data_IF_882354152610
#
_entry.id   IF_882354152610
#
_cell.length_a   1.000
_cell.length_b   1.000
_cell.length_c   1.000
_cell.angle_alpha   90.00
_cell.angle_beta   90.00
_cell.angle_gamma   90.00
#
_symmetry.space_group_name_H-M   'P 1'
#
loop_
_entity.id
_entity.type
_entity.pdbx_description
1 polymer ?
#
# COMPACT_ATOMS: atom_id res chain seq x y z
N UNK A 1 -15.23 -4.16 25.09
CA UNK A 1 -14.68 -2.83 25.83
C UNK A 1 -15.27 -2.11 24.97
N UNK A 2 -16.07 -0.64 25.01
CA UNK A 2 -16.48 0.47 24.58
C UNK A 2 -15.22 1.23 24.32
N UNK A 3 -15.31 1.51 22.61
CA UNK A 3 -14.32 2.69 22.64
C UNK A 3 -14.66 4.37 23.31
N UNK A 4 -13.48 4.30 23.76
CA UNK A 4 -13.40 5.99 24.59
C UNK A 4 -13.13 7.00 23.59
N UNK A 5 -13.86 7.81 23.25
CA UNK A 5 -13.13 9.11 22.90
C UNK A 5 -12.63 10.25 23.44
N UNK A 6 -11.78 10.54 23.41
CA UNK A 6 -11.05 11.64 24.21
C UNK A 6 -10.60 13.09 23.29
N UNK A 7 -10.74 14.18 23.76
CA UNK A 7 -10.13 15.08 23.33
C UNK A 7 -8.94 15.62 23.20
N UNK A 8 -7.65 15.27 22.83
CA UNK A 8 -6.62 15.51 22.88
C UNK A 8 -5.73 17.09 22.45
N UNK A 9 -5.09 17.38 23.21
CA UNK A 9 -4.18 18.47 22.65
C UNK A 9 -3.29 18.15 21.48
N UNK A 10 -3.39 19.18 21.06
CA UNK A 10 -3.25 19.13 18.81
C UNK A 10 -1.82 19.25 19.14
N UNK A 11 -1.42 19.72 20.02
CA UNK A 11 0.96 19.78 20.16
C UNK A 11 1.18 18.60 20.87
N UNK A 12 0.12 17.82 21.73
CA UNK A 12 0.64 16.16 22.04
C UNK A 12 0.82 15.21 20.99
N UNK A 13 0.24 15.73 19.58
CA UNK A 13 -0.08 14.34 18.24
C UNK A 13 1.14 14.64 17.15
N UNK A 14 1.52 14.07 16.96
CA UNK A 14 2.99 13.46 16.25
C UNK A 14 2.35 12.35 14.99
N UNK A 15 2.85 13.24 14.10
CA UNK A 15 2.97 12.35 13.29
C UNK A 15 3.26 11.40 12.97
N UNK A 16 2.93 9.84 12.08
CA UNK A 16 3.94 8.77 12.47
C UNK A 16 4.84 8.76 11.48
N UNK A 17 6.02 8.49 11.87
CA UNK A 17 6.96 8.57 10.62
C UNK A 17 7.16 7.81 9.83
N UNK A 18 6.50 6.20 10.01
CA UNK A 18 6.23 5.02 8.88
C UNK A 18 4.61 5.31 8.27
N UNK A 19 4.24 6.32 8.51
CA UNK A 19 3.20 6.23 7.60
C UNK A 19 3.40 6.24 5.92
N UNK A 20 2.63 4.98 5.48
CA UNK A 20 3.07 4.41 3.56
C UNK A 20 2.38 6.21 2.83
N UNK A 21 1.73 7.45 3.63
CA UNK A 21 1.20 8.37 2.84
C UNK A 21 2.47 9.62 2.91
N UNK A 22 3.34 9.83 2.09
CA UNK A 22 4.57 10.68 2.24
C UNK A 22 3.99 12.25 2.28
N UNK A 23 2.56 12.28 1.24
CA UNK A 23 2.66 13.64 1.22
C UNK A 23 1.08 13.83 1.61
N UNK A 24 0.74 14.45 2.54
CA UNK A 24 -0.94 14.91 3.08
C UNK A 24 -1.63 15.18 2.00
N UNK A 25 -1.25 15.91 0.85
CA UNK A 25 -1.96 16.65 0.02
C UNK A 25 -2.17 18.17 -0.14
N UNK A 26 -3.18 18.72 -0.90
CA UNK A 26 -3.88 20.07 -0.33
C UNK A 26 -5.05 19.67 0.82
N UNK A 27 -4.99 20.36 1.55
CA UNK A 27 -5.77 20.21 3.09
C UNK A 27 -6.46 21.71 2.91
N UNK A 28 -6.56 22.42 2.19
CA UNK A 28 -7.66 23.37 2.62
C UNK A 28 -9.03 23.51 2.77
N UNK A 29 -9.61 23.00 1.70
CA UNK A 29 -11.10 23.13 1.82
C UNK A 29 -11.02 22.10 3.04
N UNK A 30 -10.31 21.15 3.67
CA UNK A 30 -10.81 20.13 5.00
C UNK A 30 -10.24 21.17 6.29
N UNK A 31 -9.09 22.13 6.08
CA UNK A 31 -9.15 22.62 7.12
C UNK A 31 -10.24 23.70 7.10
N UNK A 32 -10.48 24.26 5.74
CA UNK A 32 -11.74 25.51 6.09
C UNK A 32 -12.87 24.61 6.78
N UNK A 33 -13.40 23.35 6.57
CA UNK A 33 -14.80 22.68 6.76
C UNK A 33 -14.56 21.88 8.43
N UNK A 34 -12.79 22.17 8.97
CA UNK A 34 -12.99 21.54 10.39
C UNK A 34 -12.71 22.82 11.13
N UNK A 35 -12.50 24.34 10.19
CA UNK A 35 -12.26 25.46 11.43
C UNK A 35 -14.37 25.25 11.36
N UNK A 36 -15.17 25.23 10.38
CA UNK A 36 -16.61 25.26 10.31
C UNK A 36 -16.99 24.86 11.45
N UNK A 37 -17.12 23.51 11.45
CA UNK A 37 -17.77 22.07 11.77
C UNK A 37 -17.11 21.44 12.81
N UNK A 38 -15.70 21.60 13.30
CA UNK A 38 -15.26 20.77 13.72
C UNK A 38 -14.81 19.32 13.04
N UNK A 39 -13.60 18.77 14.22
CA UNK A 39 -13.34 16.77 13.88
C UNK A 39 -14.46 16.07 13.82
N UNK A 40 -15.55 15.47 12.83
CA UNK A 40 -16.64 14.19 12.96
C UNK A 40 -15.91 13.13 13.19
N UNK A 41 -14.97 12.58 12.30
CA UNK A 41 -14.40 11.56 12.84
C UNK A 41 -13.27 11.36 13.75
N UNK A 42 -13.17 11.11 14.48
CA UNK A 42 -12.15 10.82 15.59
C UNK A 42 -10.82 10.35 14.86
N UNK A 43 -9.28 10.53 15.37
CA UNK A 43 -8.82 10.39 15.10
C UNK A 43 -7.59 8.41 15.82
N UNK A 44 -7.57 8.08 14.87
CA UNK A 44 -6.27 6.77 15.76
C UNK A 44 -5.58 7.11 16.00
N UNK A 45 -5.08 6.93 17.44
CA UNK A 45 -3.59 7.33 18.10
C UNK A 45 -3.38 6.68 18.83
N UNK A 46 -1.89 6.41 19.44
CA UNK A 46 -1.46 5.23 20.25
C UNK A 46 -0.72 5.84 21.13
N UNK A 47 -0.05 5.74 22.55
CA UNK A 47 1.33 6.31 22.94
C UNK A 47 2.08 6.10 22.60
N UNK A 48 3.34 7.14 22.67
CA UNK A 48 4.34 7.16 21.94
C UNK A 48 5.89 7.05 23.06
N UNK A 49 5.35 6.71 24.72
CA UNK A 49 6.20 6.19 25.40
C UNK A 49 6.61 7.44 26.05
N UNK A 50 6.35 8.78 25.73
CA UNK A 50 7.06 10.09 26.04
C UNK A 50 5.98 11.00 26.87
N UNK A 51 6.38 11.50 27.33
CA UNK A 51 6.31 12.63 28.01
C UNK A 51 6.70 14.33 28.11
N UNK A 52 5.84 15.12 27.40
CA UNK A 52 6.46 16.53 27.71
C UNK A 52 7.34 17.05 29.04
N UNK A 53 7.87 18.12 28.82
CA UNK A 53 8.44 18.93 29.82
C UNK A 53 7.32 18.96 31.05
N UNK A 54 5.79 19.27 30.42
CA UNK A 54 5.02 19.65 31.73
C UNK A 54 4.17 18.67 31.89
N UNK A 55 4.44 16.88 31.62
CA UNK A 55 4.21 15.66 32.11
C UNK A 55 3.77 15.79 31.37
N UNK A 56 2.86 16.31 30.14
CA UNK A 56 1.36 15.32 29.22
C UNK A 56 2.10 14.46 28.47
N UNK A 57 1.02 13.08 28.07
CA UNK A 57 1.45 12.05 27.03
C UNK A 57 1.53 12.36 25.99
N UNK A 58 2.38 11.99 25.12
CA UNK A 58 2.68 12.20 23.63
C UNK A 58 1.72 11.30 23.18
N UNK A 59 1.61 11.48 22.00
CA UNK A 59 1.24 10.21 21.24
C UNK A 59 0.94 10.44 19.45
N UNK A 60 1.47 9.23 19.07
CA UNK A 60 1.50 8.98 17.58
C UNK A 60 0.28 9.05 17.01
N UNK A 61 0.15 9.33 15.66
CA UNK A 61 -1.23 9.09 14.88
C UNK A 61 -1.17 8.24 13.93
N UNK A 62 -2.04 7.09 13.83
CA UNK A 62 -2.08 6.13 13.29
C UNK A 62 -3.13 6.34 12.51
N UNK A 63 -4.49 6.67 12.44
CA UNK A 63 -5.10 6.58 11.36
C UNK A 63 -5.59 8.47 11.54
N UNK A 64 -5.66 9.07 10.41
CA UNK A 64 -6.26 10.94 10.37
C UNK A 64 -5.10 11.73 10.08
N UNK A 65 -3.79 11.45 9.80
CA UNK A 65 -3.05 12.33 9.63
C UNK A 65 -3.25 13.47 8.53
N UNK A 66 -4.38 13.67 7.89
CA UNK A 66 -4.67 14.82 6.57
C UNK A 66 -5.79 15.48 8.22
N UNK A 67 -6.32 15.16 9.15
CA UNK A 67 -7.38 15.58 9.62
C UNK A 67 -6.80 16.38 10.95
N UNK A 68 -5.23 15.92 11.46
CA UNK A 68 -4.20 16.40 12.27
C UNK A 68 -3.54 17.75 11.70
N UNK A 69 -2.92 16.95 10.49
CA UNK A 69 -3.07 18.71 9.47
C UNK A 69 -4.03 19.66 9.33
N UNK A 70 -4.81 19.37 9.22
CA UNK A 70 -5.76 20.43 8.60
C UNK A 70 -6.31 21.17 10.03
N UNK A 71 -6.06 20.52 10.97
CA UNK A 71 -6.40 21.01 12.81
C UNK A 71 -5.59 21.92 13.06
N UNK A 72 -4.40 21.45 12.96
CA UNK A 72 -3.12 21.96 13.03
C UNK A 72 -3.42 23.87 12.08
N UNK A 73 -3.36 23.69 11.12
CA UNK A 73 -3.74 24.49 9.77
C UNK A 73 -4.73 25.59 10.11
N UNK A 74 -5.75 24.86 11.01
CA UNK A 74 -7.01 25.76 11.20
C UNK A 74 -7.12 26.36 12.72
N UNK A 75 -6.06 26.09 13.67
CA UNK A 75 -5.47 26.20 15.24
C UNK A 75 -6.60 26.08 15.97
N UNK A 76 -6.98 24.63 15.59
CA UNK A 76 -7.70 23.98 16.60
C UNK A 76 -6.72 23.49 17.82
N UNK A 77 -7.32 23.99 19.36
CA UNK A 77 -6.08 23.59 20.50
C UNK A 77 -6.36 22.21 20.77
N UNK A 78 -7.78 21.46 20.08
CA UNK A 78 -8.23 19.88 20.84
C UNK A 78 -8.71 19.40 19.55
N UNK A 79 -8.47 17.85 19.58
CA UNK A 79 -8.93 17.18 18.45
C UNK A 79 -9.97 15.91 19.11
N UNK A 80 -10.97 15.25 19.06
CA UNK A 80 -11.21 14.30 19.57
C UNK A 80 -10.52 13.03 18.71
N UNK A 81 -10.20 11.74 19.39
CA UNK A 81 -9.40 11.02 19.17
C UNK A 81 -9.76 9.77 20.17
N UNK A 82 -9.78 8.44 20.19
CA UNK A 82 -9.45 7.12 20.25
C UNK A 82 -8.05 7.02 20.57
N UNK A 83 -7.69 6.86 21.54
CA UNK A 83 -6.81 6.19 22.32
C UNK A 83 -6.65 4.52 22.30
N UNK A 84 -5.52 3.75 21.79
CA UNK A 84 -5.64 2.41 21.25
C UNK A 84 -3.86 2.21 21.91
N UNK A 85 -3.64 1.57 22.86
CA UNK A 85 -2.38 0.83 22.84
C UNK A 85 -2.08 -0.26 22.25
N UNK A 86 -1.05 -0.04 21.29
CA UNK A 86 -0.73 -1.39 20.15
C UNK A 86 0.61 -1.15 20.14
N UNK A 87 0.98 -2.05 19.39
CA UNK A 87 2.49 -2.59 19.30
C UNK A 87 2.81 -1.76 17.89
N UNK A 88 3.74 -1.60 17.59
CA UNK A 88 4.65 -1.15 16.36
C UNK A 88 4.05 -2.11 15.37
N UNK A 89 4.09 -3.39 15.08
CA UNK A 89 3.43 -4.32 14.55
C UNK A 89 2.16 -3.97 13.91
N UNK A 90 1.19 -4.07 14.99
CA UNK A 90 -0.44 -4.21 15.07
C UNK A 90 -0.45 -2.23 14.48
N UNK A 91 0.09 -1.40 14.76
CA UNK A 91 0.33 0.04 14.22
C UNK A 91 0.39 0.24 13.11
N UNK A 92 1.71 -0.54 12.24
CA UNK A 92 2.14 -0.30 11.07
C UNK A 92 1.10 -1.66 10.02
N UNK A 93 0.28 -2.70 10.32
CA UNK A 93 -0.88 -3.14 10.11
C UNK A 93 -1.67 -2.04 9.77
N UNK A 94 -2.33 -1.73 10.73
CA UNK A 94 -3.27 -0.76 10.94
C UNK A 94 -3.36 0.68 9.68
N UNK A 95 -1.88 0.85 9.88
CA UNK A 95 -2.02 2.12 8.46
C UNK A 95 -1.44 1.60 7.72
N UNK A 96 -1.30 0.34 7.36
CA UNK A 96 -1.54 -0.70 5.56
C UNK A 96 -2.45 -0.72 4.89
N UNK A 97 -3.30 -1.54 6.01
CA UNK A 97 -4.88 -1.91 5.60
C UNK A 97 -5.51 -0.69 5.30
N UNK A 98 -5.41 0.98 6.03
CA UNK A 98 -6.23 1.89 5.60
C UNK A 98 -5.88 2.49 4.51
N UNK A 99 -4.68 2.86 4.32
CA UNK A 99 -3.92 2.93 3.06
C UNK A 99 -4.32 2.08 1.64
N UNK A 100 -4.74 0.84 1.82
CA UNK A 100 -4.44 -0.02 1.00
C UNK A 100 -6.30 0.00 0.39
N UNK A 101 -7.39 0.89 1.27
CA UNK A 101 -8.36 1.11 1.30
C UNK A 101 -8.74 2.36 -0.07
N UNK A 102 -7.76 3.26 0.10
CA UNK A 102 -7.96 4.33 -0.73
C UNK A 102 -8.10 4.27 -2.16
N UNK A 103 -8.86 4.83 -2.35
CA UNK A 103 -9.70 5.14 -3.74
C UNK A 103 -8.71 6.09 -4.85
N UNK A 104 -7.74 6.69 -4.76
CA UNK A 104 -6.61 7.43 -5.73
C UNK A 104 -5.18 6.81 -6.16
N UNK A 105 -4.77 5.45 -5.33
CA UNK A 105 -3.84 4.53 -5.36
C UNK A 105 -3.91 4.33 -6.90
N UNK A 106 -2.64 3.80 -7.22
CA UNK A 106 -2.28 3.22 -8.75
C UNK A 106 -1.80 1.78 -8.51
N UNK A 107 -2.43 0.62 -9.44
CA UNK A 107 -2.14 -0.20 -8.92
C UNK A 107 -1.09 -1.36 -8.70
N UNK A 108 0.23 -0.38 -8.43
CA UNK A 108 1.23 -1.17 -8.10
C UNK A 108 1.51 -0.25 -6.76
N UNK A 109 1.31 0.67 -6.29
CA UNK A 109 1.42 1.27 -4.98
C UNK A 109 -0.11 0.32 -3.72
N UNK A 110 -0.75 0.14 -4.45
CA UNK A 110 -1.77 -1.14 -3.94
C UNK A 110 -1.26 -2.44 -3.51
N UNK A 111 -0.67 -2.77 -4.97
CA UNK A 111 0.23 -4.08 -4.77
C UNK A 111 1.15 -4.08 -3.65
N UNK A 112 1.85 -2.66 -3.57
CA UNK A 112 2.76 -2.47 -2.68
C UNK A 112 2.42 -2.42 -1.10
N UNK A 113 1.28 -2.01 -1.06
CA UNK A 113 0.60 -2.47 0.26
C UNK A 113 0.02 -3.31 0.81
N UNK A 114 -0.27 -4.18 -0.13
CA UNK A 114 -0.14 -5.76 0.37
C UNK A 114 0.64 -6.56 0.56
N UNK A 115 2.12 -6.01 -0.37
CA UNK A 115 3.23 -6.73 0.05
C UNK A 115 3.29 -6.47 1.50
N UNK A 116 3.74 -5.15 1.71
CA UNK A 116 3.63 -4.72 2.83
C UNK A 116 2.91 -5.77 4.36
N UNK A 117 1.72 -6.10 3.85
CA UNK A 117 0.67 -6.40 5.01
C UNK A 117 1.35 -8.33 4.94
N UNK A 118 1.61 -8.54 3.96
CA UNK A 118 2.61 -10.13 3.51
C UNK A 118 3.82 -9.83 4.37
N UNK A 119 4.13 -9.17 4.61
CA UNK A 119 6.07 -9.23 5.23
C UNK A 119 5.67 -8.99 6.57
N UNK A 120 4.19 -8.52 7.38
CA UNK A 120 4.30 -7.78 8.69
C UNK A 120 3.39 -9.83 9.09
N UNK A 121 3.22 -10.73 8.10
CA UNK A 121 2.81 -12.23 8.42
C UNK A 121 1.21 -12.34 8.12
N UNK A 122 0.53 -11.13 7.87
CA UNK A 122 -0.53 -11.39 7.07
C UNK A 122 -1.16 -12.28 6.85
N UNK A 123 -2.11 -13.10 6.59
CA UNK A 123 -2.74 -14.24 5.33
C UNK A 123 -3.44 -13.62 4.54
N UNK A 124 -2.95 -13.84 2.86
CA UNK A 124 -4.03 -13.83 2.15
C UNK A 124 -6.00 -13.23 2.80
N UNK A 125 -6.38 -14.57 3.54
CA UNK A 125 -7.70 -14.57 3.59
C UNK A 125 -7.84 -13.41 5.03
N UNK A 126 -6.95 -12.99 5.38
CA UNK A 126 -7.01 -11.97 6.76
C UNK A 126 -6.95 -10.64 6.14
N UNK A 127 -5.98 -10.64 4.92
CA UNK A 127 -6.06 -9.29 4.43
C UNK A 127 -7.26 -9.08 3.12
N UNK A 128 -7.77 -10.22 2.62
CA UNK A 128 -9.19 -10.29 2.09
C UNK A 128 -10.06 -9.60 3.24
N UNK A 129 -10.48 -10.00 4.63
CA UNK A 129 -11.09 -10.02 5.38
C UNK A 129 -11.27 -8.51 5.72
N UNK A 130 -9.94 -7.55 6.35
CA UNK A 130 -10.04 -6.60 6.99
C UNK A 130 -9.88 -5.36 5.67
N UNK A 131 -10.00 -5.74 4.32
CA UNK A 131 -9.83 -4.45 2.91
C UNK A 131 -11.02 -4.93 2.53
N UNK A 132 -12.01 -6.04 2.74
CA UNK A 132 -13.18 -6.04 1.95
C UNK A 132 -12.94 -6.81 0.63
N UNK A 133 -12.04 -6.94 0.18
CA UNK A 133 -11.79 -7.87 -1.35
C UNK A 133 -11.69 -9.13 -1.22
N UNK A 134 -12.01 -9.31 -2.49
CA UNK A 134 -11.96 -11.15 -2.68
C UNK A 134 -10.86 -11.69 -2.52
N UNK A 135 -10.25 -12.67 -1.99
CA UNK A 135 -9.44 -13.62 -1.74
C UNK A 135 -8.42 -13.76 -2.99
N UNK A 136 -8.86 -13.15 -4.53
CA UNK A 136 -8.47 -14.14 -5.80
C UNK A 136 -7.31 -12.13 -6.00
N UNK A 137 -8.55 -11.09 -5.32
CA UNK A 137 -7.55 -10.00 -5.88
C UNK A 137 -6.70 -9.60 -5.11
N UNK A 138 -6.74 -9.91 -3.77
CA UNK A 138 -5.11 -9.99 -3.19
C UNK A 138 -4.31 -10.73 -4.04
N UNK A 139 -4.25 -11.55 -4.09
CA UNK A 139 -3.15 -12.83 -4.97
C UNK A 139 -2.79 -12.22 -6.24
N UNK A 140 -3.76 -11.39 -7.17
CA UNK A 140 -3.66 -10.44 -8.03
C UNK A 140 -2.27 -9.36 -7.88
N UNK A 141 -2.82 -8.46 -6.67
CA UNK A 141 -1.94 -7.53 -6.20
C UNK A 141 -0.48 -7.98 -5.88
N UNK A 142 -0.84 -8.93 -4.78
CA UNK A 142 1.02 -9.72 -4.63
C UNK A 142 1.63 -10.02 -5.43
N UNK A 143 1.07 -11.17 -6.88
CA UNK A 143 1.92 -11.27 -7.98
C UNK A 143 2.17 -10.17 -8.93
N UNK A 144 1.63 -9.09 -8.62
CA UNK A 144 2.29 -7.45 -9.50
C UNK A 144 3.06 -6.98 -8.34
N UNK A 145 3.24 -7.14 -7.12
CA UNK A 145 4.43 -6.47 -6.69
C UNK A 145 5.59 -7.18 -6.27
N UNK A 146 5.42 -8.36 -7.06
CA UNK A 146 7.44 -8.90 -7.32
C UNK A 146 7.58 -8.77 -8.66
N UNK A 147 7.12 -8.08 -9.26
CA UNK A 147 7.12 -7.53 -10.55
C UNK A 147 9.07 -6.75 -10.00
N UNK A 148 9.97 -6.74 -10.25
CA UNK A 148 11.47 -6.30 -9.34
C UNK A 148 11.16 -4.57 -9.79
N UNK A 149 11.88 -3.98 -8.72
CA UNK A 149 12.00 -2.63 -8.78
C UNK A 149 12.94 -2.09 -10.10
N UNK A 150 13.65 -3.08 -10.23
CA UNK A 150 14.84 -2.66 -11.61
C UNK A 150 14.17 -2.52 -13.17
N UNK A 151 13.06 -3.72 -13.21
CA UNK A 151 11.64 -3.84 -14.10
C UNK A 151 10.78 -2.44 -13.89
N UNK A 152 10.76 -1.92 -12.86
CA UNK A 152 9.95 -0.67 -12.84
C UNK A 152 10.16 0.35 -12.68
N UNK A 153 11.62 0.70 -12.50
CA UNK A 153 12.28 1.67 -13.01
C UNK A 153 13.06 2.19 -14.73
N UNK A 154 12.82 0.83 -15.30
CA UNK A 154 12.91 0.86 -16.86
C UNK A 154 11.86 1.50 -17.71
N UNK A 155 10.94 2.01 -17.26
CA UNK A 155 9.74 2.92 -18.12
C UNK A 155 9.49 4.11 -16.81
N UNK A 156 9.82 5.01 -18.04
CA UNK A 156 9.30 6.82 -16.69
C UNK A 156 7.69 6.67 -16.52
N UNK A 157 6.68 5.81 -17.51
CA UNK A 157 5.65 5.70 -17.38
C UNK A 157 4.99 4.60 -16.61
N UNK A 158 5.92 3.36 -16.02
CA UNK A 158 5.82 2.46 -15.48
C UNK A 158 4.03 2.27 -14.62
N UNK A 159 4.23 3.51 -14.02
CA UNK A 159 3.23 4.16 -12.86
C UNK A 159 2.00 4.01 -13.35
N UNK A 160 1.90 4.55 -14.93
CA UNK A 160 0.83 4.48 -15.82
C UNK A 160 0.15 3.48 -16.36
N UNK A 161 0.82 2.31 -15.89
CA UNK A 161 0.61 0.69 -16.52
C UNK A 161 -0.75 0.54 -16.27
N UNK A 162 -1.83 0.20 -17.21
CA UNK A 162 -3.14 -0.56 -16.72
C UNK A 162 -2.73 -1.72 -15.94
N UNK A 163 -3.41 -2.38 -14.98
CA UNK A 163 -3.91 -3.10 -13.90
C UNK A 163 -3.32 -4.98 -15.17
N UNK A 164 -4.13 -4.65 -16.66
CA UNK A 164 -3.78 -5.33 -17.34
C UNK A 164 -2.64 -5.85 -17.75
N UNK A 165 -2.12 -5.01 -17.80
CA UNK A 165 -0.34 -4.88 -18.12
C UNK A 165 0.27 -4.68 -17.28
N UNK A 166 -0.20 -4.58 -16.16
CA UNK A 166 1.00 -5.14 -14.89
C UNK A 166 0.89 -7.14 -14.75
N UNK A 167 -0.38 -7.35 -15.06
CA UNK A 167 -0.75 -8.61 -14.60
C UNK A 167 -0.12 -9.49 -15.84
N UNK A 168 -0.01 -9.45 -17.30
CA UNK A 168 0.89 -9.57 -18.26
C UNK A 168 2.02 -9.19 -17.66
N UNK A 169 3.08 -8.25 -17.13
CA UNK A 169 4.34 -8.39 -16.78
C UNK A 169 4.59 -9.18 -15.98
N UNK A 170 3.76 -9.61 -14.85
CA UNK A 170 3.97 -10.43 -13.40
C UNK A 170 3.82 -11.82 -14.45
N UNK A 171 3.11 -12.08 -15.14
CA UNK A 171 3.55 -13.74 -16.09
C UNK A 171 4.74 -13.65 -16.54
N UNK A 172 5.44 -13.20 -16.67
CA UNK A 172 7.03 -13.13 -16.97
C UNK A 172 7.94 -12.98 -15.86
N UNK A 173 7.37 -13.86 -14.29
CA UNK A 173 8.24 -13.72 -13.03
C UNK A 173 9.10 -14.66 -13.13
N UNK A 174 9.41 -15.60 -14.02
CA UNK A 174 10.45 -16.75 -14.00
C UNK A 174 11.12 -16.47 -15.14
N UNK A 175 11.19 -15.48 -15.58
CA UNK A 175 11.94 -14.74 -16.97
C UNK A 175 12.72 -13.61 -17.03
N UNK A 176 12.91 -12.91 -16.42
CA UNK A 176 13.57 -11.81 -16.14
C UNK A 176 13.97 -10.73 -17.25
N UNK A 177 14.30 -11.87 -18.59
CA UNK A 177 14.94 -10.77 -19.49
C UNK A 177 13.72 -10.39 -20.49
N UNK A 178 12.46 -11.91 -20.81
CA UNK A 178 11.47 -11.43 -21.39
C UNK A 178 10.70 -10.19 -20.76
N UNK A 179 10.44 -10.60 -19.24
CA UNK A 179 9.79 -9.37 -18.22
C UNK A 179 10.44 -7.80 -18.61
N UNK A 180 11.32 -7.65 -18.68
CA UNK A 180 12.84 -6.37 -18.78
C UNK A 180 12.38 -5.98 -20.21
N UNK A 181 12.28 -7.03 -21.20
CA UNK A 181 12.22 -6.59 -22.73
C UNK A 181 10.39 -5.96 -23.13
N UNK A 182 9.53 -6.70 -21.95
CA UNK A 182 8.14 -6.22 -22.32
C UNK A 182 7.64 -5.04 -21.41
N UNK A 183 8.77 -4.29 -20.09
CA UNK A 183 8.35 -3.41 -19.87
C UNK A 183 9.01 -2.27 -20.43
N UNK A 184 10.12 -2.50 -21.39
CA UNK A 184 10.64 -1.31 -22.41
C UNK A 184 9.89 -1.28 -23.50
N UNK A 185 9.06 -1.91 -23.77
CA UNK A 185 8.38 -1.97 -25.51
C UNK A 185 7.60 -0.81 -25.69
N UNK A 186 7.72 -0.03 -26.72
CA UNK A 186 6.54 0.74 -27.36
C UNK A 186 5.42 0.32 -27.76
N UNK A 187 5.18 -1.07 -28.32
CA UNK A 187 4.40 -1.46 -28.85
C UNK A 187 3.74 -2.73 -27.65
N UNK A 188 3.79 -2.84 -26.09
CA UNK A 188 3.06 -3.61 -25.19
C UNK A 188 2.91 -4.89 -25.74
N UNK A 189 1.34 -4.71 -26.40
CA UNK A 189 0.45 -6.24 -26.69
C UNK A 189 1.24 -6.68 -28.27
N UNK A 190 1.55 -5.67 -28.95
CA UNK A 190 2.39 -6.94 -29.74
C UNK A 190 3.61 -7.66 -29.15
N UNK A 191 4.43 -6.85 -28.60
CA UNK A 191 6.08 -7.79 -27.83
C UNK A 191 5.09 -8.64 -26.84
N UNK A 192 3.83 -8.70 -25.93
CA UNK A 192 3.69 -9.26 -25.01
C UNK A 192 3.41 -10.73 -26.11
N UNK A 193 2.75 -10.62 -27.02
CA UNK A 193 1.88 -11.91 -27.69
C UNK A 193 3.12 -12.40 -28.14
N UNK A 194 3.98 -11.86 -29.00
CA UNK A 194 5.79 -12.38 -29.56
C UNK A 194 6.13 -13.37 -28.19
N UNK A 195 6.67 -12.50 -27.33
CA UNK A 195 7.26 -13.25 -26.46
C UNK A 195 6.51 -14.56 -25.47
N UNK A 196 4.47 -14.65 -25.66
CA UNK A 196 4.03 -15.34 -25.11
C UNK A 196 4.68 -16.64 -26.39
N UNK A 197 4.81 -16.08 -27.40
CA UNK A 197 4.95 -17.53 -28.78
C UNK A 197 6.32 -17.84 -28.09
N UNK A 198 6.78 -17.04 -27.93
CA UNK A 198 8.68 -17.40 -27.84
C UNK A 198 8.59 -18.74 -26.86
N UNK A 199 8.05 -18.13 -25.50
CA UNK A 199 7.68 -19.17 -24.23
C UNK A 199 7.31 -20.36 -24.38
N UNK A 200 6.13 -20.70 -25.41
CA UNK A 200 5.28 -21.55 -25.68
C UNK A 200 6.47 -22.23 -26.41
N UNK A 201 7.19 -21.86 -27.44
CA UNK A 201 8.62 -22.81 -27.96
C UNK A 201 9.28 -23.13 -27.81
N UNK A 202 10.05 -22.40 -26.60
CA UNK A 202 10.89 -23.15 -25.86
C UNK A 202 10.53 -24.03 -24.92
N UNK A 203 9.03 -24.12 -24.41
CA UNK A 203 8.83 -24.97 -23.20
C UNK A 203 8.59 -26.38 -24.42
N UNK A 204 7.87 -26.25 -25.59
CA UNK A 204 7.98 -27.63 -26.61
C UNK A 204 9.03 -28.47 -26.54
N UNK A 205 10.02 -26.94 -27.42
CA UNK A 205 11.46 -27.98 -27.37
C UNK A 205 12.16 -28.81 -26.09
N UNK A 206 11.97 -28.06 -25.09
CA UNK A 206 12.57 -28.82 -23.55
C UNK A 206 11.93 -29.67 -22.99
N UNK A 207 10.64 -29.96 -23.43
CA UNK A 207 9.89 -31.56 -23.39
C UNK A 207 10.27 -32.29 -24.37
N UNK A 208 10.42 -31.88 -25.57
CA UNK A 208 10.60 -33.33 -26.63
C UNK A 208 12.57 -33.47 -26.37
N UNK A 209 13.18 -32.51 -25.85
CA UNK A 209 14.53 -33.18 -25.37
C UNK A 209 14.64 -34.00 -23.80
N UNK A 210 13.66 -34.11 -23.32
CA UNK A 210 13.42 -34.89 -21.93
C UNK A 210 12.51 -35.54 -22.35
N UNK A 211 12.34 -36.09 -22.89
CA UNK A 211 11.15 -37.23 -23.64
C UNK A 211 12.13 -38.04 -24.48
N UNK A 212 13.24 -37.55 -25.47
CA UNK A 212 14.40 -38.47 -26.08
C UNK A 212 15.23 -39.03 -25.04
N UNK A 213 15.53 -38.19 -24.19
CA UNK A 213 15.97 -37.93 -23.33
C UNK A 213 16.12 -39.52 -22.10
N UNK A 214 14.74 -39.70 -22.46
CA UNK A 214 14.26 -40.64 -21.24
C UNK A 214 14.11 -42.19 -22.04
N UNK A 215 14.05 -41.52 -23.28
CA UNK A 215 14.23 -42.93 -24.12
C UNK A 215 15.35 -44.10 -24.57
N UNK A 216 16.83 -43.28 -23.65
CA UNK A 216 17.89 -43.99 -24.20
C UNK A 216 18.39 -44.24 -22.61
#
# INVERSE_FOLDING_TARGET
>A
MGITIENLQVDDLHANPNNPRKQVGDIDELASSIRSQGIKQPLLVTPNGETDIDGHKQYRVVIGHRRLAAAKQSGLSTVPAIVEEMDARREREIMLVENTQRSDLTPIEEADGYQGLLDLGVGVKEMAEKTGRSGRFVRRRLKIARIPQETRDMSADFSQLSLDQLDKLAEFESDPDMQRELARADDFDWTYQRLCRERRKTAWHDKALEEIGRAH
#
